data_IF_544718779150
#
_entry.id   IF_544718779150
#
_cell.length_a   1.000
_cell.length_b   1.000
_cell.length_c   1.000
_cell.angle_alpha   90.00
_cell.angle_beta   90.00
_cell.angle_gamma   90.00
#
_symmetry.space_group_name_H-M   'P 1'
#
loop_
_entity.id
_entity.type
_entity.pdbx_description
1 polymer ?
#
# COMPACT_ATOMS: atom_id res chain seq x y z
N UNK A 1 25.67 25.09 -19.77
CA UNK A 1 24.57 24.24 -20.38
C UNK A 1 24.33 23.07 -19.81
N UNK A 2 25.34 22.80 -19.84
CA UNK A 2 25.64 21.38 -18.37
C UNK A 2 24.66 21.59 -17.47
N UNK A 3 24.70 22.32 -16.39
CA UNK A 3 24.39 22.71 -15.13
C UNK A 3 22.47 22.73 -15.45
N UNK A 4 22.25 23.03 -16.25
CA UNK A 4 20.87 23.22 -16.49
C UNK A 4 20.13 21.57 -16.65
N UNK A 5 21.03 21.20 -17.78
CA UNK A 5 20.38 19.05 -18.22
C UNK A 5 20.44 18.56 -16.54
N UNK A 6 21.74 18.75 -16.19
CA UNK A 6 21.93 17.78 -14.25
C UNK A 6 20.61 18.05 -13.40
N UNK A 7 20.17 19.73 -13.24
CA UNK A 7 19.09 19.56 -12.69
C UNK A 7 18.18 19.14 -13.44
N UNK A 8 17.65 19.34 -14.98
CA UNK A 8 16.49 18.85 -15.37
C UNK A 8 16.08 17.05 -15.01
N UNK A 9 17.63 16.47 -15.18
CA UNK A 9 18.13 14.94 -14.88
C UNK A 9 17.88 14.17 -13.49
N UNK A 10 17.72 15.18 -12.46
CA UNK A 10 17.76 14.83 -11.59
C UNK A 10 16.33 14.90 -10.60
N UNK A 11 15.55 16.32 -11.99
CA UNK A 11 13.78 16.68 -11.46
C UNK A 11 13.32 15.09 -11.89
N UNK A 12 13.62 14.76 -13.23
CA UNK A 12 13.00 13.92 -13.90
C UNK A 12 13.16 12.42 -13.11
N UNK A 13 14.60 12.08 -12.24
CA UNK A 13 14.53 10.84 -11.79
C UNK A 13 13.87 10.90 -10.88
N UNK A 14 13.36 12.04 -10.14
CA UNK A 14 12.76 12.27 -8.43
C UNK A 14 11.04 12.12 -9.04
N UNK A 15 10.90 12.50 -10.43
CA UNK A 15 9.22 12.42 -10.66
C UNK A 15 8.90 10.94 -10.94
N UNK A 16 9.91 10.56 -11.60
CA UNK A 16 10.04 8.96 -11.86
C UNK A 16 9.42 8.30 -10.42
N UNK A 17 10.64 8.59 -9.70
CA UNK A 17 10.53 7.13 -8.16
C UNK A 17 9.34 7.90 -7.44
N UNK A 18 8.47 9.25 -7.47
CA UNK A 18 7.25 9.48 -6.97
C UNK A 18 5.88 8.75 -7.37
N UNK A 19 6.18 8.68 -9.13
CA UNK A 19 5.38 7.69 -9.81
C UNK A 19 5.12 6.31 -9.21
N UNK A 20 6.38 5.95 -9.60
CA UNK A 20 6.44 4.53 -9.22
C UNK A 20 5.80 4.16 -7.50
N UNK A 21 6.38 4.77 -6.64
CA UNK A 21 5.77 5.02 -5.34
C UNK A 21 3.99 5.20 -5.96
N UNK A 22 3.96 5.71 -5.82
CA UNK A 22 2.36 5.77 -6.16
C UNK A 22 1.43 4.62 -6.84
N UNK A 23 2.18 4.40 -7.96
CA UNK A 23 1.74 3.39 -8.49
C UNK A 23 1.51 2.23 -7.59
N UNK A 24 2.53 1.81 -6.75
CA UNK A 24 2.80 0.69 -5.88
C UNK A 24 2.01 0.60 -4.50
N UNK A 25 1.46 1.82 -4.27
CA UNK A 25 0.53 2.17 -2.91
C UNK A 25 -1.09 1.83 -3.51
N UNK A 26 -0.88 2.11 -5.14
CA UNK A 26 -2.64 1.71 -5.89
C UNK A 26 -2.56 0.58 -5.64
N UNK A 27 -1.32 -0.11 -6.16
CA UNK A 27 -1.56 -1.90 -6.50
C UNK A 27 -1.76 -2.74 -5.12
N UNK A 28 -0.98 -2.43 -3.98
CA UNK A 28 -1.39 -2.74 -2.53
C UNK A 28 -2.50 -2.05 -2.44
N UNK A 29 -3.61 -1.05 -2.84
CA UNK A 29 -4.68 -0.84 -2.35
C UNK A 29 -5.64 -1.58 -2.73
N UNK A 30 -5.34 -2.08 -4.20
CA UNK A 30 -6.49 -2.68 -5.02
C UNK A 30 -6.15 -4.09 -4.73
N UNK A 31 -5.15 -4.36 -4.23
CA UNK A 31 -4.85 -6.09 -3.16
C UNK A 31 -6.22 -6.02 -2.20
N UNK A 32 -5.78 -5.12 -1.14
CA UNK A 32 -6.93 -4.75 -0.25
C UNK A 32 -8.27 -5.01 -0.52
N UNK A 33 -8.58 -4.00 -1.53
CA UNK A 33 -9.96 -4.28 -2.04
C UNK A 33 -10.24 -5.33 -2.15
N UNK A 34 -9.66 -6.00 -2.74
CA UNK A 34 -10.07 -7.12 -3.38
C UNK A 34 -10.37 -8.44 -2.42
N UNK A 35 -9.38 -8.30 -1.07
CA UNK A 35 -9.95 -9.02 -0.06
C UNK A 35 -10.59 -9.01 1.14
N UNK A 36 -10.78 -7.57 0.50
CA UNK A 36 -12.33 -7.38 1.45
C UNK A 36 -13.71 -7.70 1.03
N UNK A 37 -13.75 -7.78 -0.28
CA UNK A 37 -14.55 -8.74 -1.27
C UNK A 37 -14.46 -10.39 -1.15
N UNK A 38 -13.60 -10.69 -0.96
CA UNK A 38 -13.92 -12.18 -0.78
C UNK A 38 -13.49 -12.32 0.87
N UNK A 39 -13.24 -11.17 1.64
CA UNK A 39 -13.99 -11.31 2.94
C UNK A 39 -15.51 -11.49 3.09
N UNK A 40 -16.29 -10.64 2.65
CA UNK A 40 -17.47 -10.11 2.19
C UNK A 40 -18.47 -11.45 1.75
N UNK A 41 -17.84 -11.88 0.73
CA UNK A 41 -18.04 -13.21 0.02
C UNK A 41 -18.00 -14.62 1.22
N UNK A 42 -16.83 -15.42 2.01
CA UNK A 42 -17.20 -15.86 2.81
C UNK A 42 -17.80 -15.59 4.32
N UNK A 43 -18.01 -14.51 4.71
CA UNK A 43 -19.00 -14.20 5.33
C UNK A 43 -20.57 -14.78 5.09
N UNK A 44 -20.60 -13.94 3.45
CA UNK A 44 -22.26 -14.34 3.11
C UNK A 44 -22.09 -15.92 2.82
N UNK A 45 -21.44 -16.67 3.15
CA UNK A 45 -21.00 -18.28 2.32
C UNK A 45 -21.82 -19.02 3.74
N UNK A 46 -20.53 -17.98 4.74
CA UNK A 46 -20.95 -19.18 6.12
C UNK A 46 -22.50 -19.12 6.54
N UNK A 47 -22.93 -18.04 6.68
CA UNK A 47 -24.07 -17.53 6.71
C UNK A 47 -25.11 -18.96 5.68
N UNK A 48 -24.49 -19.16 4.87
CA UNK A 48 -25.78 -20.22 4.00
C UNK A 48 -24.87 -21.57 4.42
N UNK A 49 -24.54 -21.81 4.96
CA UNK A 49 -23.50 -22.89 5.14
C UNK A 49 -24.57 -24.10 5.83
N UNK A 50 -25.00 -25.53 5.15
CA UNK A 50 -25.89 -26.29 5.96
C UNK A 50 -25.20 -27.81 6.48
N UNK A 51 -23.79 -27.26 6.22
CA UNK A 51 -22.75 -28.58 6.84
C UNK A 51 -21.87 -28.13 7.30
N UNK A 52 -21.11 -29.08 8.59
CA UNK A 52 -19.28 -28.63 9.10
C UNK A 52 -18.51 -28.27 8.13
N UNK A 53 -18.64 -28.98 7.20
CA UNK A 53 -17.55 -29.01 6.28
C UNK A 53 -17.46 -27.97 5.55
N UNK A 54 -18.85 -27.11 5.10
CA UNK A 54 -18.67 -26.03 4.02
C UNK A 54 -18.77 -24.52 4.82
N UNK A 55 -19.17 -24.85 6.56
CA UNK A 55 -18.82 -23.84 7.24
C UNK A 55 -17.44 -23.60 7.65
N UNK A 56 -16.58 -25.02 7.92
CA UNK A 56 -15.19 -25.18 8.25
C UNK A 56 -14.46 -24.55 7.42
N UNK A 57 -14.52 -24.76 5.64
CA UNK A 57 -14.20 -23.90 4.38
C UNK A 57 -13.94 -22.89 4.48
N UNK A 58 -15.23 -22.37 4.53
CA UNK A 58 -15.86 -21.34 4.74
C UNK A 58 -14.89 -20.11 5.72
N UNK A 59 -15.02 -20.82 6.56
CA UNK A 59 -14.22 -19.44 8.06
C UNK A 59 -12.76 -19.61 7.81
N UNK A 60 -12.59 -20.66 7.39
CA UNK A 60 -10.67 -20.80 6.92
C UNK A 60 -10.14 -20.03 5.85
N UNK A 61 -11.56 -20.16 4.48
CA UNK A 61 -10.83 -18.68 3.90
C UNK A 61 -11.20 -16.95 4.25
N UNK A 62 -11.94 -16.79 5.27
CA UNK A 62 -12.61 -15.74 6.00
C UNK A 62 -11.30 -15.93 6.91
N UNK A 63 -10.37 -16.33 7.68
CA UNK A 63 -8.93 -16.03 8.39
C UNK A 63 -8.22 -15.94 7.49
N UNK A 64 -7.84 -16.24 6.10
CA UNK A 64 -6.55 -16.07 5.59
C UNK A 64 -7.30 -14.83 4.67
N UNK A 65 -8.36 -14.35 4.43
CA UNK A 65 -8.59 -13.26 3.68
C UNK A 65 -8.11 -11.95 5.10
N UNK A 66 -8.86 -11.98 6.06
CA UNK A 66 -8.17 -10.93 7.49
C UNK A 66 -6.40 -11.13 7.72
N UNK A 67 -5.95 -12.39 7.71
CA UNK A 67 -4.36 -12.16 7.90
C UNK A 67 -4.00 -11.28 6.31
N UNK A 68 -4.15 -11.73 5.23
CA UNK A 68 -3.73 -11.14 4.41
C UNK A 68 -3.93 -9.52 3.88
N UNK A 69 -5.54 -8.88 4.17
CA UNK A 69 -5.58 -7.74 4.79
C UNK A 69 -4.86 -7.00 5.60
N UNK A 70 -4.61 -7.59 7.18
CA UNK A 70 -3.80 -6.73 7.68
C UNK A 70 -2.06 -7.23 7.70
N UNK A 71 -1.49 -7.77 6.44
CA UNK A 71 -0.50 -7.83 5.84
C UNK A 71 -0.21 -6.95 5.19
N UNK A 72 -1.06 -6.34 3.93
CA UNK A 72 -0.99 -5.43 3.46
C UNK A 72 -1.19 -3.80 3.94
N UNK A 73 -2.46 -3.91 4.84
CA UNK A 73 -2.60 -2.72 5.30
C UNK A 73 -1.54 -2.15 6.08
N UNK A 74 -0.77 -3.40 6.83
CA UNK A 74 1.18 -3.09 7.29
C UNK A 74 1.82 -2.38 6.57
N UNK A 75 1.89 -3.20 5.03
CA UNK A 75 2.39 -3.07 4.55
C UNK A 75 2.82 -1.69 3.79
N UNK A 76 1.30 -1.41 3.71
CA UNK A 76 0.69 0.57 2.79
C UNK A 76 1.20 1.51 3.87
N UNK A 77 0.79 0.80 5.21
CA UNK A 77 1.50 1.81 6.42
C UNK A 77 3.23 2.12 6.22
N UNK A 78 3.32 1.51 6.40
CA UNK A 78 5.15 1.53 6.41
C UNK A 78 5.68 2.21 5.26
N UNK A 79 5.46 2.32 4.34
CA UNK A 79 6.03 2.71 3.04
C UNK A 79 5.16 4.06 3.03
N UNK A 80 3.96 4.32 3.84
CA UNK A 80 3.25 5.64 4.04
C UNK A 80 4.32 6.44 4.78
N UNK A 81 4.68 5.82 6.42
CA UNK A 81 5.78 6.29 7.32
C UNK A 81 6.83 6.65 6.89
N UNK A 82 7.62 5.99 5.72
CA UNK A 82 8.93 6.11 4.88
C UNK A 82 9.01 7.11 4.34
N UNK A 83 7.65 7.37 3.64
CA UNK A 83 7.19 9.11 2.98
C UNK A 83 7.42 9.94 3.27
N UNK A 84 6.81 10.03 4.47
CA UNK A 84 6.34 11.08 5.83
C UNK A 84 7.64 11.77 6.35
N UNK A 85 8.66 10.59 6.63
CA UNK A 85 9.76 10.92 6.52
C UNK A 85 10.59 11.81 5.77
N UNK A 86 10.92 11.00 4.76
CA UNK A 86 11.78 11.20 3.54
C UNK A 86 10.87 12.86 3.12
N UNK A 87 10.06 13.08 3.23
CA UNK A 87 9.62 14.81 3.06
C UNK A 87 9.69 15.88 3.88
N UNK A 88 10.01 15.09 5.23
CA UNK A 88 9.82 16.02 6.46
C UNK A 88 11.36 16.34 6.61
N UNK A 89 12.37 15.45 6.76
CA UNK A 89 14.00 15.61 6.10
C UNK A 89 14.25 16.20 4.89
N UNK A 90 13.69 16.25 4.01
CA UNK A 90 13.26 17.19 2.87
C UNK A 90 13.30 18.55 3.45
N UNK A 91 12.10 18.10 3.89
CA UNK A 91 11.58 20.37 4.53
C UNK A 91 12.67 20.91 5.37
N UNK A 92 13.31 19.86 6.18
CA UNK A 92 14.23 20.25 7.36
C UNK A 92 15.93 20.65 6.62
N UNK A 93 15.94 20.37 5.60
CA UNK A 93 17.23 20.21 5.03
C UNK A 93 17.25 21.92 4.07
N UNK A 94 15.91 21.52 3.67
CA UNK A 94 15.60 23.32 2.79
C UNK A 94 15.77 24.44 4.45
N UNK A 95 14.97 24.06 5.10
CA UNK A 95 15.34 25.49 6.53
C UNK A 95 16.51 25.61 6.47
N UNK A 96 17.53 24.64 6.70
CA UNK A 96 18.99 24.55 7.54
C UNK A 96 19.80 25.65 6.28
N UNK A 97 19.19 25.06 4.96
CA UNK A 97 20.45 25.88 3.87
C UNK A 97 19.94 27.20 3.70
N UNK A 98 18.50 27.83 3.85
CA UNK A 98 18.26 29.44 3.87
C UNK A 98 18.78 30.07 4.81
N UNK A 99 19.18 29.44 5.93
CA UNK A 99 19.44 30.15 6.99
C UNK A 99 20.98 30.15 6.84
#
# INVERSE_FOLDING_TARGET
MEDKLWILEDLNMLYIRQIAQSLQDTDIQKRIDHEVRMREGAVKLLGACTQKEQALEAAKNLLICNNRIMTYMSELQHRKEEQVLQHSTRRYLYSVCMD
#
